data_IF_769892630443
#
_entry.id   IF_769892630443
#
_cell.length_a   1.000
_cell.length_b   1.000
_cell.length_c   1.000
_cell.angle_alpha   90.00
_cell.angle_beta   90.00
_cell.angle_gamma   90.00
#
_symmetry.space_group_name_H-M   'P 1'
#
loop_
_entity.id
_entity.type
_entity.pdbx_description
1 polymer ?
#
# COMPACT_ATOMS: atom_id res chain seq x y z
N UNK A 1 -11.28 -10.96 -11.19
CA UNK A 1 -10.36 -11.14 -9.86
C UNK A 1 -11.57 -12.06 -9.32
N UNK A 2 -11.44 -12.95 -8.72
CA UNK A 2 -12.22 -14.35 -7.84
C UNK A 2 -12.56 -13.70 -6.17
N UNK A 3 -13.66 -12.57 -6.41
CA UNK A 3 -14.00 -12.71 -4.68
C UNK A 3 -15.34 -12.47 -4.92
N UNK A 4 -15.60 -13.71 -4.65
CA UNK A 4 -17.60 -14.08 -4.17
C UNK A 4 -17.72 -13.56 -2.95
N UNK A 5 -18.89 -12.96 -2.91
CA UNK A 5 -19.60 -12.04 -1.81
C UNK A 5 -19.04 -13.06 -0.29
N UNK A 6 -19.28 -14.61 -0.39
CA UNK A 6 -19.24 -15.26 0.99
C UNK A 6 -17.73 -15.26 1.73
N UNK A 7 -17.10 -14.77 1.06
CA UNK A 7 -15.18 -14.36 1.34
C UNK A 7 -15.22 -13.34 1.84
N UNK A 8 -16.10 -11.97 1.57
CA UNK A 8 -15.79 -11.18 3.17
C UNK A 8 -17.43 -10.72 3.46
N UNK A 9 -18.34 -11.61 4.14
CA UNK A 9 -19.64 -11.79 4.89
C UNK A 9 -19.42 -11.62 6.54
N UNK A 10 -18.42 -11.97 6.50
CA UNK A 10 -17.71 -11.82 8.10
C UNK A 10 -17.16 -10.25 8.43
N UNK A 11 -16.88 -9.47 7.75
CA UNK A 11 -16.11 -8.47 7.47
C UNK A 11 -17.47 -7.45 8.00
N UNK A 12 -18.33 -7.75 6.22
CA UNK A 12 -19.54 -7.05 6.50
C UNK A 12 -20.18 -6.77 7.36
N UNK A 13 -20.82 -8.29 8.09
CA UNK A 13 -21.75 -8.49 9.43
C UNK A 13 -20.66 -7.49 10.80
N UNK A 14 -19.38 -7.62 10.71
CA UNK A 14 -19.08 -6.88 11.82
C UNK A 14 -19.10 -5.25 11.25
N UNK A 15 -18.95 -5.01 9.99
CA UNK A 15 -19.07 -3.89 10.16
C UNK A 15 -20.76 -2.93 9.95
N UNK A 16 -21.76 -4.00 10.51
CA UNK A 16 -23.00 -3.25 11.23
C UNK A 16 -23.13 -3.27 12.41
N UNK A 17 -22.17 -3.40 12.99
CA UNK A 17 -21.97 -2.84 14.44
C UNK A 17 -21.49 -1.55 14.57
N UNK A 18 -21.89 -1.01 15.06
CA UNK A 18 -21.52 0.40 14.92
C UNK A 18 -20.13 0.88 16.00
N UNK A 19 -20.07 0.18 17.12
CA UNK A 19 -18.75 0.39 18.00
C UNK A 19 -17.32 -0.21 17.05
N UNK A 20 -17.70 -1.23 16.81
CA UNK A 20 -16.63 -2.19 15.68
C UNK A 20 -16.47 -1.28 14.30
N UNK A 21 -17.52 -0.53 13.96
CA UNK A 21 -17.10 0.07 12.41
C UNK A 21 -16.53 1.62 13.06
N UNK A 22 -17.04 1.85 14.00
CA UNK A 22 -15.68 2.92 14.98
C UNK A 22 -14.30 2.93 15.19
N UNK A 23 -14.16 1.73 15.62
CA UNK A 23 -12.87 1.22 16.00
C UNK A 23 -11.99 0.74 14.75
N UNK A 24 -12.91 -0.16 13.90
CA UNK A 24 -12.36 -0.23 12.26
C UNK A 24 -11.89 1.43 11.58
N UNK A 25 -12.70 1.99 11.61
CA UNK A 25 -12.31 3.17 10.82
C UNK A 25 -11.45 4.13 11.50
N UNK A 26 -11.43 4.22 12.93
CA UNK A 26 -10.46 5.06 13.71
C UNK A 26 -8.85 4.07 13.04
N UNK A 27 -9.07 3.08 14.06
CA UNK A 27 -7.52 1.93 13.57
C UNK A 27 -7.32 2.48 11.95
N UNK A 28 -7.84 2.41 10.94
CA UNK A 28 -7.59 2.27 9.77
C UNK A 28 -7.09 3.67 9.38
N UNK A 29 -7.66 5.02 9.82
CA UNK A 29 -6.86 6.59 10.02
C UNK A 29 -5.49 6.58 10.61
N UNK A 30 -5.49 5.88 11.80
CA UNK A 30 -4.44 6.14 12.40
C UNK A 30 -2.88 5.10 12.21
N UNK A 31 -3.45 3.98 11.46
CA UNK A 31 -2.05 3.19 9.81
C UNK A 31 -2.26 4.34 9.33
N UNK A 32 -2.91 4.66 8.69
CA UNK A 32 -2.58 6.13 7.45
C UNK A 32 -1.75 7.15 7.65
N UNK A 33 -1.76 7.97 8.79
CA UNK A 33 -1.19 8.36 9.50
C UNK A 33 0.19 7.70 10.45
N UNK A 34 0.54 6.87 10.39
CA UNK A 34 1.36 6.11 10.89
C UNK A 34 2.40 5.51 10.04
N UNK A 35 2.35 3.63 10.49
CA UNK A 35 3.01 3.06 9.64
C UNK A 35 2.98 2.79 8.15
N UNK A 36 1.76 3.56 7.81
CA UNK A 36 1.65 3.92 6.22
C UNK A 36 1.51 4.78 5.39
N UNK A 37 2.20 5.96 6.11
CA UNK A 37 2.39 6.99 6.13
C UNK A 37 3.24 7.19 4.82
N UNK A 38 2.94 7.97 3.97
CA UNK A 38 4.15 7.88 2.47
C UNK A 38 5.15 8.08 2.65
N UNK A 39 5.63 9.12 4.20
CA UNK A 39 6.66 8.52 4.74
C UNK A 39 7.32 7.63 5.13
N UNK A 40 7.13 6.87 6.04
CA UNK A 40 7.02 6.03 6.47
C UNK A 40 7.29 4.93 5.11
N UNK A 41 6.42 4.31 4.52
CA UNK A 41 6.76 3.63 3.85
C UNK A 41 7.94 4.15 2.55
N UNK A 42 8.16 5.40 2.25
CA UNK A 42 8.81 5.42 1.33
C UNK A 42 10.23 5.47 1.73
N UNK A 43 10.70 5.99 3.15
CA UNK A 43 11.91 5.22 4.02
C UNK A 43 12.03 3.91 4.17
N UNK A 44 10.72 2.97 4.02
CA UNK A 44 10.91 1.93 4.44
C UNK A 44 11.52 1.10 3.10
N UNK A 45 11.40 1.83 1.53
CA UNK A 45 11.49 1.38 0.51
C UNK A 45 12.90 2.05 0.64
N UNK A 46 13.70 3.05 0.60
CA UNK A 46 14.35 3.43 0.51
C UNK A 46 15.63 2.58 1.51
N UNK A 47 15.66 1.95 2.86
CA UNK A 47 16.29 1.46 3.14
C UNK A 47 16.31 0.04 2.71
N UNK A 48 15.22 -0.41 2.46
CA UNK A 48 15.31 -1.82 1.56
C UNK A 48 16.28 -1.74 0.19
N UNK A 49 15.97 -0.60 -0.13
CA UNK A 49 16.75 -0.34 -1.42
C UNK A 49 18.77 -0.06 -1.52
N UNK A 50 19.02 0.27 -0.54
CA UNK A 50 19.84 0.66 -0.04
C UNK A 50 20.55 -0.71 0.27
N UNK A 51 19.83 -1.73 0.61
CA UNK A 51 20.24 -3.07 1.27
C UNK A 51 20.70 -3.67 -0.16
N UNK A 52 19.37 -3.87 -0.96
CA UNK A 52 19.69 -4.67 -2.46
C UNK A 52 20.15 -4.23 -3.35
N UNK A 53 20.26 -2.83 -3.31
CA UNK A 53 21.45 -2.43 -4.86
C UNK A 53 22.43 -2.87 -5.62
N UNK A 54 23.30 -3.28 -4.72
CA UNK A 54 24.77 -3.34 -4.86
C UNK A 54 24.50 -4.88 -5.66
N UNK A 55 23.18 -5.74 -4.87
CA UNK A 55 23.44 -7.17 -5.67
C UNK A 55 22.40 -7.10 -7.31
N UNK A 56 21.76 -6.54 -7.38
CA UNK A 56 20.73 -6.24 -8.35
C UNK A 56 21.78 -6.39 -9.56
N UNK A 57 22.43 -6.14 -10.19
CA UNK A 57 23.22 -6.00 -11.57
C UNK A 57 23.09 -7.29 -11.64
N UNK A 58 23.63 -8.30 -11.16
CA UNK A 58 23.94 -9.62 -11.05
C UNK A 58 22.68 -10.59 -11.06
N UNK A 59 21.65 -9.78 -10.66
CA UNK A 59 20.27 -11.06 -10.67
C UNK A 59 19.55 -10.39 -11.87
N UNK A 60 19.96 -8.95 -12.56
CA UNK A 60 19.04 -8.61 -13.80
C UNK A 60 20.26 -9.28 -14.81
N UNK A 61 20.93 -9.72 -14.55
CA UNK A 61 21.86 -10.82 -15.84
C UNK A 61 22.01 -11.81 -15.39
N UNK A 62 21.60 -12.55 -14.18
CA UNK A 62 21.52 -14.11 -13.97
C UNK A 62 19.93 -14.66 -14.52
N UNK A 63 19.14 -13.55 -13.77
CA UNK A 63 17.56 -14.45 -14.13
C UNK A 63 17.03 -13.19 -15.59
N UNK A 64 17.63 -12.37 -16.38
CA UNK A 64 16.74 -11.52 -17.63
C UNK A 64 16.00 -10.95 -16.86
N UNK A 65 15.86 -10.00 -15.59
CA UNK A 65 14.67 -9.62 -15.33
C UNK A 65 15.34 -8.13 -15.86
N UNK A 66 14.16 -7.32 -15.93
CA UNK A 66 14.17 -6.14 -16.91
C UNK A 66 15.02 -6.02 -18.33
N UNK A 67 15.08 -7.01 -18.62
CA UNK A 67 16.15 -7.67 -19.98
C UNK A 67 17.31 -6.60 -19.83
N UNK A 68 17.84 -7.55 -18.51
CA UNK A 68 19.11 -6.39 -17.90
C UNK A 68 19.36 -5.14 -17.51
N UNK A 69 18.18 -4.29 -17.78
CA UNK A 69 17.96 -2.85 -17.16
C UNK A 69 18.28 -2.69 -16.51
N UNK A 70 19.27 -2.02 -15.95
CA UNK A 70 19.29 -0.92 -14.08
C UNK A 70 17.85 -0.32 -14.41
N UNK A 71 18.55 0.61 -15.68
CA UNK A 71 17.36 1.58 -15.77
C UNK A 71 15.86 1.34 -15.60
N UNK A 72 15.65 0.34 -16.09
CA UNK A 72 13.76 -0.08 -15.89
C UNK A 72 13.73 -1.08 -14.81
N UNK A 73 14.75 -0.92 -14.15
CA UNK A 73 15.03 -1.09 -12.55
C UNK A 73 14.45 -0.20 -12.03
N UNK A 74 15.08 0.61 -11.91
CA UNK A 74 14.94 1.80 -11.17
C UNK A 74 12.96 2.46 -11.51
N UNK A 75 13.28 2.66 -13.12
CA UNK A 75 11.54 3.05 -13.16
C UNK A 75 10.49 2.66 -12.71
N UNK A 76 10.42 0.91 -12.03
CA UNK A 76 9.76 0.68 -11.38
C UNK A 76 9.80 1.02 -9.73
N UNK A 77 10.98 1.39 -9.20
CA UNK A 77 11.08 1.54 -8.08
C UNK A 77 10.60 2.97 -7.92
N UNK A 78 10.63 3.81 -8.89
CA UNK A 78 10.17 5.22 -9.17
C UNK A 78 8.46 5.35 -8.51
N UNK A 79 7.70 4.17 -9.91
CA UNK A 79 6.31 3.67 -9.62
C UNK A 79 6.17 3.47 -8.04
N UNK A 80 6.77 2.46 -7.62
CA UNK A 80 6.24 2.24 -5.96
C UNK A 80 6.60 3.18 -5.17
N UNK A 81 7.39 4.18 -5.58
CA UNK A 81 7.19 5.42 -4.64
C UNK A 81 6.14 6.39 -5.03
N UNK A 82 5.78 6.59 -6.34
CA UNK A 82 4.87 7.26 -6.48
C UNK A 82 3.30 6.51 -5.97
N UNK A 83 3.41 5.48 -5.84
CA UNK A 83 2.21 4.50 -5.46
C UNK A 83 2.49 5.25 -3.68
N UNK A 84 3.33 4.68 -3.19
CA UNK A 84 3.53 5.14 -1.70
C UNK A 84 3.02 6.34 -1.24
N UNK A 85 3.49 7.10 -2.10
CA UNK A 85 3.22 8.70 -1.98
C UNK A 85 1.41 9.03 -2.27
N UNK A 86 0.85 8.61 -3.18
CA UNK A 86 -0.64 8.41 -3.55
C UNK A 86 -1.81 7.82 -2.46
N UNK A 87 -1.15 6.69 -2.22
CA UNK A 87 -1.87 5.62 -1.41
C UNK A 87 -2.52 6.10 -0.27
N UNK A 88 -2.05 6.91 0.54
CA UNK A 88 -3.33 7.42 1.73
C UNK A 88 -4.27 8.27 1.38
N UNK A 89 -3.88 9.24 0.42
CA UNK A 89 -5.16 9.88 0.41
C UNK A 89 -6.40 9.11 -0.62
N UNK A 90 -5.73 8.08 -1.73
CA UNK A 90 -6.53 7.52 -1.96
C UNK A 90 -7.59 6.52 -1.25
N UNK A 91 -7.02 5.91 -0.18
CA UNK A 91 -7.41 5.36 0.65
C UNK A 91 -8.26 6.05 1.81
N UNK A 92 -8.00 7.07 2.22
CA UNK A 92 -8.70 8.76 3.09
C UNK A 92 -10.11 8.53 2.31
N UNK A 93 -10.26 8.46 0.52
CA UNK A 93 -10.94 8.03 -0.42
C UNK A 93 -12.29 7.39 -0.37
N UNK A 94 -11.58 5.96 -0.23
CA UNK A 94 -12.31 4.99 -0.16
C UNK A 94 -13.22 5.11 1.15
N UNK A 95 -12.38 5.47 2.55
CA UNK A 95 -13.41 5.50 3.68
C UNK A 95 -14.12 6.60 3.46
N UNK A 96 -14.50 7.64 3.00
CA UNK A 96 -15.09 8.26 3.16
C UNK A 96 -16.24 8.26 2.47
N UNK A 97 -16.20 7.60 1.17
CA UNK A 97 -17.23 7.04 0.09
C UNK A 97 -17.26 5.78 0.68
N UNK A 98 -17.11 4.84 1.38
CA UNK A 98 -17.94 4.04 1.80
C UNK A 98 -18.44 4.34 2.75
N UNK A 99 -18.03 4.74 4.05
CA UNK A 99 -18.74 5.38 4.99
C UNK A 99 -19.57 6.63 4.98
N UNK A 100 -19.43 6.97 3.65
CA UNK A 100 -20.48 8.31 3.55
C UNK A 100 -19.93 9.21 4.62
N UNK A 101 -18.28 9.45 4.81
CA UNK A 101 -17.85 10.65 6.14
C UNK A 101 -17.67 12.01 5.28
N UNK A 102 -17.94 12.63 5.79
CA UNK A 102 -17.64 14.63 5.73
C UNK A 102 -16.32 14.95 5.73
N UNK A 103 -15.00 14.07 6.78
CA UNK A 103 -14.14 14.50 7.33
C UNK A 103 -13.45 12.86 7.46
N UNK A 104 -11.82 12.28 6.92
CA UNK A 104 -11.68 11.43 7.40
C UNK A 104 -11.19 11.49 8.85
#
# INVERSE_FOLDING_TARGET
WYNKDEFTVMLRALLTNEEFKSQFITRFVDLLNTSYSAETVQAQLDALLAIYLPYVPQHLLRWNLHRGSMERYLAEIERMRTYAKNRPDAVRGHLKDYFGLTSP
#
